data_IF_968004960383
#
_entry.id   IF_968004960383
#
_cell.length_a   1.000
_cell.length_b   1.000
_cell.length_c   1.000
_cell.angle_alpha   90.00
_cell.angle_beta   90.00
_cell.angle_gamma   90.00
#
_symmetry.space_group_name_H-M   'P 1'
#
loop_
_entity.id
_entity.type
_entity.pdbx_description
1 polymer ?
#
# COMPACT_ATOMS: atom_id res chain seq x y z
N UNK A 1 4.84 -30.41 4.32
CA UNK A 1 4.56 -28.72 4.45
C UNK A 1 5.49 -28.11 3.89
N UNK A 2 5.71 -27.82 2.44
CA UNK A 2 6.96 -27.04 2.57
C UNK A 2 6.53 -25.80 2.48
N UNK A 3 6.62 -24.92 3.37
CA UNK A 3 6.44 -23.46 3.43
C UNK A 3 7.23 -22.82 2.30
N UNK A 4 6.72 -22.80 0.69
CA UNK A 4 7.08 -21.73 -0.34
C UNK A 4 6.40 -20.36 0.06
N UNK A 5 7.04 -19.43 1.14
CA UNK A 5 7.10 -18.11 1.36
C UNK A 5 6.94 -17.84 0.09
N UNK A 6 6.84 -16.91 -0.83
CA UNK A 6 7.11 -15.79 -1.49
C UNK A 6 8.45 -15.07 -1.16
N UNK A 7 9.50 -15.38 -1.65
CA UNK A 7 10.62 -14.50 -1.37
C UNK A 7 10.20 -12.93 -1.85
N UNK A 8 9.94 -12.06 -0.74
CA UNK A 8 9.68 -10.95 -0.87
C UNK A 8 11.38 -10.03 -1.09
N UNK A 9 11.54 -9.28 -2.14
CA UNK A 9 12.44 -8.71 -2.18
C UNK A 9 12.71 -6.82 -2.05
N UNK A 10 13.13 -7.15 -0.93
CA UNK A 10 12.93 -5.29 -0.48
C UNK A 10 13.64 -4.15 -1.07
N UNK A 11 14.51 -4.56 -2.32
CA UNK A 11 15.34 -3.64 -2.95
C UNK A 11 14.05 -3.07 -3.99
N UNK A 12 12.97 -3.76 -4.35
CA UNK A 12 12.09 -3.45 -5.33
C UNK A 12 11.32 -2.55 -4.53
N UNK A 13 10.75 -1.31 -4.94
CA UNK A 13 10.12 -0.35 -4.91
C UNK A 13 9.04 0.12 -6.05
N UNK A 14 7.75 0.56 -5.31
CA UNK A 14 6.93 0.68 -6.35
C UNK A 14 5.90 1.45 -6.16
N UNK A 15 5.70 2.24 -7.42
CA UNK A 15 4.44 3.69 -7.55
C UNK A 15 3.38 3.34 -8.25
N UNK A 16 2.43 3.39 -7.69
CA UNK A 16 0.79 3.37 -8.44
C UNK A 16 0.44 5.17 -8.45
N UNK A 17 0.70 5.64 -9.62
CA UNK A 17 -0.16 7.08 -9.57
C UNK A 17 -2.07 6.98 -9.14
N UNK A 18 -2.43 7.50 -8.25
CA UNK A 18 -3.97 7.69 -8.46
C UNK A 18 -4.41 8.26 -8.97
N UNK A 19 -3.77 9.78 -8.70
CA UNK A 19 -4.54 10.94 -9.16
C UNK A 19 -3.85 12.20 -9.05
N UNK A 20 -3.83 13.26 -10.13
CA UNK A 20 -3.17 14.40 -10.50
C UNK A 20 -3.80 15.42 -10.20
N UNK A 21 -3.97 16.46 -8.73
CA UNK A 21 -5.41 17.17 -8.01
C UNK A 21 -4.89 18.17 -9.27
N UNK A 22 -5.76 18.89 -9.77
CA UNK A 22 -5.60 20.32 -10.01
C UNK A 22 -4.85 21.70 -9.33
N UNK A 23 -4.76 21.41 -7.80
CA UNK A 23 -3.87 21.79 -6.83
C UNK A 23 -2.31 21.51 -6.73
N UNK A 24 -2.12 20.92 -7.98
CA UNK A 24 -0.75 20.95 -8.27
C UNK A 24 0.20 19.62 -7.18
N UNK A 25 -0.88 18.82 -6.01
CA UNK A 25 -0.16 17.28 -5.99
C UNK A 25 -0.70 16.45 -6.11
N UNK A 26 -0.24 15.20 -6.03
CA UNK A 26 -0.34 13.88 -6.74
C UNK A 26 -0.12 13.03 -5.74
N UNK A 27 -1.66 12.48 -5.35
CA UNK A 27 -2.05 10.99 -4.80
C UNK A 27 -1.50 10.23 -5.85
N UNK A 28 -0.79 9.17 -4.83
CA UNK A 28 0.17 8.06 -5.19
C UNK A 28 0.09 6.91 -4.02
N UNK A 29 0.36 5.78 -4.30
CA UNK A 29 0.33 4.36 -3.76
C UNK A 29 1.77 4.12 -3.77
N UNK A 30 2.58 4.16 -2.86
CA UNK A 30 4.11 3.38 -2.52
C UNK A 30 4.56 2.35 -1.66
N UNK A 31 4.67 1.40 -2.51
CA UNK A 31 5.13 0.19 -1.65
C UNK A 31 6.23 -0.46 -1.81
N UNK A 32 7.15 -1.76 -0.81
CA UNK A 32 8.24 -2.05 -1.01
C UNK A 32 8.41 -3.26 -1.09
N UNK A 33 8.58 -4.18 -1.73
CA UNK A 33 9.08 -5.33 -2.14
C UNK A 33 7.66 -6.36 -2.49
N UNK A 34 6.78 -5.71 -2.36
CA UNK A 34 5.06 -6.14 -2.16
C UNK A 34 4.41 -4.77 -2.71
N UNK A 35 3.89 -5.09 -4.06
CA UNK A 35 2.76 -3.90 -4.19
C UNK A 35 1.54 -3.75 -4.21
N UNK A 36 1.11 -5.21 -3.22
CA UNK A 36 -0.16 -5.61 -2.07
C UNK A 36 -0.07 -4.75 -1.12
N UNK A 37 1.06 -4.73 -0.43
CA UNK A 37 1.86 -3.69 0.79
C UNK A 37 2.08 -2.38 0.58
N UNK A 38 1.31 -1.52 0.76
CA UNK A 38 1.22 0.02 0.23
C UNK A 38 0.92 0.94 1.36
N UNK A 39 1.61 2.22 1.19
CA UNK A 39 1.40 3.32 1.90
C UNK A 39 0.86 4.34 0.88
N UNK A 40 -0.45 4.99 1.33
CA UNK A 40 -0.91 6.10 0.36
C UNK A 40 -0.17 7.38 0.70
N UNK A 41 0.35 8.35 -0.55
CA UNK A 41 1.24 9.28 -0.17
C UNK A 41 0.82 10.39 -1.25
N UNK A 42 0.52 11.56 -0.53
CA UNK A 42 0.49 13.18 -0.95
C UNK A 42 1.33 13.90 -1.39
N UNK A 43 2.04 14.00 -2.11
CA UNK A 43 3.27 15.20 -2.41
C UNK A 43 2.93 16.19 -3.49
N UNK A 44 3.80 17.51 -3.36
CA UNK A 44 3.45 18.23 -4.76
C UNK A 44 4.23 17.68 -5.72
N UNK A 45 3.83 18.03 -7.46
CA UNK A 45 4.49 17.32 -8.46
C UNK A 45 5.68 17.37 -8.77
N UNK A 46 6.48 18.12 -8.30
CA UNK A 46 8.06 17.96 -7.91
C UNK A 46 8.74 17.27 -7.40
N UNK A 47 8.38 17.05 -6.40
CA UNK A 47 8.59 16.21 -5.13
C UNK A 47 8.46 14.71 -5.66
N UNK A 48 7.30 14.56 -6.11
CA UNK A 48 7.22 13.25 -6.38
C UNK A 48 7.82 12.65 -7.69
N UNK A 49 8.11 13.82 -8.48
CA UNK A 49 9.22 13.21 -9.95
C UNK A 49 10.86 12.76 -8.92
N UNK A 50 10.84 13.84 -8.27
CA UNK A 50 12.24 13.75 -7.41
C UNK A 50 11.52 12.22 -6.55
N UNK A 51 11.16 11.97 -5.87
CA UNK A 51 10.93 10.51 -5.35
C UNK A 51 10.85 9.62 -5.82
N UNK A 52 10.42 9.04 -7.25
CA UNK A 52 10.35 8.11 -7.94
C UNK A 52 11.92 7.82 -8.71
N UNK A 53 12.29 9.08 -8.98
CA UNK A 53 13.94 8.79 -9.34
C UNK A 53 15.10 8.92 -8.08
N UNK A 54 14.98 9.38 -7.11
CA UNK A 54 15.48 8.74 -5.78
C UNK A 54 15.24 7.68 -5.37
N UNK A 55 14.00 7.00 -5.49
CA UNK A 55 13.94 5.91 -4.81
C UNK A 55 13.51 4.72 -5.80
N UNK A 56 14.10 5.48 -7.18
CA UNK A 56 14.19 3.82 -8.42
C UNK A 56 13.31 3.30 -8.68
N UNK A 57 11.72 3.92 -8.44
CA UNK A 57 10.79 3.19 -8.14
C UNK A 57 10.20 2.72 -10.08
N UNK A 58 9.71 1.37 -9.45
CA UNK A 58 8.76 0.79 -10.59
C UNK A 58 7.43 1.51 -10.65
N UNK A 59 7.03 1.67 -11.68
CA UNK A 59 5.49 2.27 -11.88
C UNK A 59 4.51 1.04 -12.45
N UNK A 60 3.50 1.24 -11.52
CA UNK A 60 2.70 0.13 -11.67
C UNK A 60 1.06 1.12 -12.32
N UNK A 61 0.58 0.24 -13.05
CA UNK A 61 -0.47 1.00 -14.24
C UNK A 61 -1.45 1.11 -12.82
N UNK A 62 -2.88 1.49 -13.28
CA UNK A 62 -3.74 1.70 -12.62
C UNK A 62 -4.57 0.58 -11.80
N UNK A 63 -4.60 0.11 -10.80
CA UNK A 63 -5.84 -0.76 -10.41
C UNK A 63 -6.98 -1.13 -10.58
N UNK A 64 -7.28 -2.27 -11.08
CA UNK A 64 -8.28 -3.23 -11.96
C UNK A 64 -9.20 -2.53 -10.77
N UNK A 65 -10.58 -1.83 -10.61
CA UNK A 65 -11.46 -1.45 -9.82
C UNK A 65 -12.38 -2.86 -9.50
N UNK A 66 -11.88 -3.82 -10.01
CA UNK A 66 -12.97 -5.22 -9.95
C UNK A 66 -12.07 -6.25 -8.81
N UNK A 67 -10.60 -6.33 -8.54
CA UNK A 67 -10.01 -6.98 -7.84
C UNK A 67 -10.07 -6.65 -6.18
N UNK A 68 -11.35 -5.08 -5.41
CA UNK A 68 -11.54 -4.98 -4.71
C UNK A 68 -12.90 -5.33 -4.04
N UNK A 69 -12.83 -6.87 -4.03
CA UNK A 69 -14.55 -7.18 -3.11
C UNK A 69 -13.54 -8.97 -2.18
N UNK A 70 -12.98 -8.72 -1.82
CA UNK A 70 -12.35 -9.72 -0.78
C UNK A 70 -11.55 -9.62 0.09
N UNK A 71 -11.71 -8.81 0.88
CA UNK A 71 -10.84 -8.42 2.49
C UNK A 71 -12.11 -8.48 3.41
N UNK A 72 -13.03 -8.10 3.81
CA UNK A 72 -14.34 -7.20 4.61
C UNK A 72 -14.70 -8.66 5.65
N UNK A 73 -13.61 -9.27 6.08
CA UNK A 73 -13.63 -10.45 7.18
C UNK A 73 -12.87 -10.62 8.22
N UNK A 74 -11.93 -9.39 8.85
CA UNK A 74 -11.24 -9.68 10.25
C UNK A 74 -11.60 -8.27 11.19
N UNK A 75 -13.29 -8.21 11.42
CA UNK A 75 -13.33 -7.57 12.60
C UNK A 75 -12.42 -7.94 13.74
N UNK A 76 -11.18 -7.23 14.22
CA UNK A 76 -10.97 -7.34 15.08
C UNK A 76 -11.01 -6.14 16.09
N UNK A 77 -11.93 -5.97 16.65
CA UNK A 77 -12.69 -4.86 17.53
C UNK A 77 -11.66 -5.16 19.15
N UNK A 78 -10.92 -3.75 19.80
CA UNK A 78 -10.52 -3.60 21.05
C UNK A 78 -11.93 -3.88 22.35
N UNK A 79 -12.97 -4.10 21.76
CA UNK A 79 -14.02 -4.13 22.71
C UNK A 79 -14.26 -5.63 23.23
N UNK A 80 -14.01 -6.44 22.81
CA UNK A 80 -13.83 -7.94 23.45
C UNK A 80 -12.74 -8.72 24.25
N UNK A 81 -11.69 -7.47 24.60
CA UNK A 81 -10.75 -7.68 25.43
C UNK A 81 -11.27 -7.76 27.23
N UNK A 82 -12.61 -7.19 27.48
CA UNK A 82 -12.57 -7.11 28.82
C UNK A 82 -13.72 -8.21 29.39
N UNK A 83 -13.72 -9.14 28.47
CA UNK A 83 -15.21 -9.90 29.80
C UNK A 83 -14.65 -11.76 29.55
N UNK A 84 -13.08 -11.43 29.81
CA UNK A 84 -12.38 -12.57 30.87
C UNK A 84 -12.87 -12.59 32.70
N UNK A 85 -13.55 -13.32 33.11
CA UNK A 85 -13.89 -13.20 34.06
C UNK A 85 -12.71 -13.56 35.10
N UNK A 86 -12.50 -12.91 36.07
CA UNK A 86 -12.32 -13.09 37.30
C UNK A 86 -13.45 -13.49 38.35
N UNK A 87 -13.01 -14.59 38.83
CA UNK A 87 -13.61 -15.41 40.09
C UNK A 87 -14.35 -14.53 41.34
#
# INVERSE_FOLDING_TARGET
MTDQQPAIDLNRKFVRLIERRPDGFVEFEFAIGDPELFAEMLLPADAYEAFCTTNEVIQLGPRDESAESEGSEWNWSLHQATHQRFR
#
